data_IF_551103121067
#
_entry.id   IF_551103121067
#
_cell.length_a   1.000
_cell.length_b   1.000
_cell.length_c   1.000
_cell.angle_alpha   90.00
_cell.angle_beta   90.00
_cell.angle_gamma   90.00
#
_symmetry.space_group_name_H-M   'P 1'
#
loop_
_entity.id
_entity.type
_entity.pdbx_description
1 polymer ?
#
# COMPACT_ATOMS: atom_id res chain seq x y z
N UNK A 1 -2.60 -9.48 -11.73
CA UNK A 1 -3.13 -9.91 -10.42
C UNK A 1 -4.45 -10.71 -10.83
N UNK A 2 -4.93 -11.11 -11.86
CA UNK A 2 -6.31 -11.81 -11.85
C UNK A 2 -5.51 -13.38 -11.67
N UNK A 3 -4.52 -13.93 -12.19
CA UNK A 3 -4.06 -14.99 -12.16
C UNK A 3 -3.64 -15.26 -10.86
N UNK A 4 -3.27 -14.06 -9.96
CA UNK A 4 -2.40 -14.21 -8.39
C UNK A 4 -3.90 -14.60 -7.72
N UNK A 5 -5.14 -13.85 -7.78
CA UNK A 5 -6.55 -13.97 -6.79
C UNK A 5 -7.14 -15.10 -7.26
N UNK A 6 -6.89 -15.84 -8.64
CA UNK A 6 -7.94 -16.94 -8.87
C UNK A 6 -8.50 -18.01 -7.70
N UNK A 7 -7.43 -18.58 -7.04
CA UNK A 7 -7.31 -19.34 -6.07
C UNK A 7 -7.58 -18.51 -4.41
N UNK A 8 -7.91 -17.57 -4.60
CA UNK A 8 -8.33 -17.32 -3.38
C UNK A 8 -9.46 -17.09 -2.51
N UNK A 9 -10.31 -18.29 -1.96
CA UNK A 9 -11.84 -17.61 -1.38
C UNK A 9 -12.02 -16.91 -0.10
N UNK A 10 -10.20 -16.24 0.50
CA UNK A 10 -10.91 -15.32 1.44
C UNK A 10 -11.41 -14.26 1.31
N UNK A 11 -12.04 -13.87 0.12
CA UNK A 11 -12.54 -12.64 -0.52
C UNK A 11 -14.11 -13.47 -0.30
N UNK A 12 -14.48 -14.22 -0.56
CA UNK A 12 -16.04 -15.03 -0.41
C UNK A 12 -16.27 -14.90 0.87
N UNK A 13 -15.57 -15.34 1.83
CA UNK A 13 -15.49 -15.50 3.17
C UNK A 13 -15.71 -14.15 4.24
N UNK A 14 -14.27 -13.11 3.52
CA UNK A 14 -14.88 -11.82 4.39
C UNK A 14 -16.20 -11.31 3.81
N UNK A 15 -16.32 -11.26 2.63
CA UNK A 15 -17.54 -10.74 2.59
C UNK A 15 -18.78 -10.90 3.07
N UNK A 16 -19.11 -12.58 2.83
CA UNK A 16 -20.11 -12.83 3.58
C UNK A 16 -19.96 -12.46 5.35
N UNK A 17 -19.14 -12.26 6.33
CA UNK A 17 -18.51 -12.24 7.68
C UNK A 17 -18.58 -10.26 7.48
N UNK A 18 -18.34 -9.77 6.48
CA UNK A 18 -18.48 -8.39 6.42
C UNK A 18 -20.16 -7.87 6.48
N UNK A 19 -20.96 -8.71 5.85
CA UNK A 19 -22.12 -8.40 5.31
C UNK A 19 -22.89 -8.91 6.49
N UNK A 20 -22.42 -9.79 7.54
CA UNK A 20 -23.14 -10.07 8.74
C UNK A 20 -22.61 -9.25 9.82
N UNK A 21 -21.38 -8.74 9.95
CA UNK A 21 -21.08 -7.53 10.86
C UNK A 21 -21.98 -6.27 10.80
N UNK A 22 -22.20 -5.99 9.73
CA UNK A 22 -22.69 -4.67 8.65
C UNK A 22 -24.28 -4.84 8.87
N UNK A 23 -25.25 -5.98 8.71
CA UNK A 23 -26.59 -6.38 9.37
C UNK A 23 -26.49 -6.37 11.18
N UNK A 24 -25.71 -7.19 11.61
CA UNK A 24 -25.71 -6.97 12.95
C UNK A 24 -25.23 -5.13 13.85
N UNK A 25 -24.09 -4.82 13.34
CA UNK A 25 -24.55 -3.06 13.51
C UNK A 25 -25.56 -2.47 13.20
N UNK A 26 -26.77 -2.62 11.92
CA UNK A 26 -27.95 -1.82 11.88
C UNK A 26 -28.50 -2.15 12.84
N UNK A 27 -28.81 -3.47 13.47
CA UNK A 27 -29.47 -3.37 14.39
C UNK A 27 -29.60 -3.21 15.46
N UNK A 28 -28.29 -3.34 16.21
CA UNK A 28 -27.64 -3.35 17.34
C UNK A 28 -28.09 -1.03 17.32
N UNK A 29 -27.66 -0.58 16.29
CA UNK A 29 -28.22 1.23 16.06
C UNK A 29 -29.48 0.87 16.51
N UNK A 30 -29.90 0.39 15.88
CA UNK A 30 -31.78 0.87 15.57
C UNK A 30 -31.98 0.06 17.19
N UNK A 31 -31.45 -0.99 18.19
CA UNK A 31 -31.82 -1.20 19.48
C UNK A 31 -31.09 -0.18 20.63
N UNK A 32 -30.43 0.29 20.27
CA UNK A 32 -29.86 1.84 20.94
C UNK A 32 -30.39 3.02 20.84
N UNK A 33 -30.83 3.05 19.41
CA UNK A 33 -32.18 4.75 19.38
C UNK A 33 -33.56 4.19 20.59
N UNK A 34 -33.43 3.11 20.86
CA UNK A 34 -34.97 2.82 22.09
C UNK A 34 -34.44 3.02 23.41
N UNK A 35 -33.42 3.43 23.43
CA UNK A 35 -32.84 3.63 24.83
C UNK A 35 -32.15 5.17 24.90
N UNK A 36 -32.84 5.85 25.84
CA UNK A 36 -32.84 6.74 26.43
C UNK A 36 -31.35 7.38 26.83
N UNK A 37 -30.71 8.01 25.77
CA UNK A 37 -29.67 8.75 26.38
C UNK A 37 -29.41 9.92 27.16
N UNK A 38 -29.29 9.56 28.23
CA UNK A 38 -28.95 10.54 29.33
C UNK A 38 -28.10 11.77 28.92
N UNK A 39 -26.98 11.44 28.91
CA UNK A 39 -25.63 12.35 28.23
C UNK A 39 -25.23 11.88 26.71
N UNK A 40 -25.71 12.53 25.31
CA UNK A 40 -25.56 11.80 24.24
C UNK A 40 -24.29 12.98 24.10
N UNK A 41 -23.23 12.46 23.60
CA UNK A 41 -22.42 13.18 23.00
C UNK A 41 -22.14 13.72 22.01
N UNK A 42 -22.67 14.99 21.46
CA UNK A 42 -22.59 15.63 20.13
C UNK A 42 -21.54 15.69 18.75
N UNK A 43 -20.55 15.05 19.64
CA UNK A 43 -19.65 14.36 18.84
C UNK A 43 -19.76 13.23 18.32
N UNK A 44 -20.40 12.18 18.79
CA UNK A 44 -20.03 10.75 18.03
C UNK A 44 -19.86 10.37 16.81
N UNK A 45 -21.31 10.70 16.45
CA UNK A 45 -21.67 11.22 14.61
C UNK A 45 -20.46 11.35 13.84
N UNK A 46 -19.70 12.74 14.43
CA UNK A 46 -18.81 13.51 13.51
C UNK A 46 -17.49 12.38 14.07
N UNK A 47 -17.02 11.54 15.16
CA UNK A 47 -16.01 10.97 15.51
C UNK A 47 -16.19 9.82 14.62
N UNK A 48 -17.63 8.87 14.31
CA UNK A 48 -17.48 7.53 13.60
C UNK A 48 -17.30 7.81 12.14
N UNK A 49 -17.93 8.88 11.57
CA UNK A 49 -17.94 9.50 10.28
C UNK A 49 -16.27 9.83 9.75
N UNK A 50 -15.43 10.26 11.16
CA UNK A 50 -14.12 10.71 10.51
C UNK A 50 -13.33 9.64 10.37
N UNK A 51 -13.37 8.37 11.31
CA UNK A 51 -12.96 7.23 11.47
C UNK A 51 -13.10 6.63 10.28
N UNK A 52 -14.85 6.33 9.89
CA UNK A 52 -14.80 5.45 8.29
C UNK A 52 -14.31 6.35 7.12
N UNK A 53 -14.16 7.48 7.35
CA UNK A 53 -13.86 8.18 6.15
C UNK A 53 -12.05 8.00 6.28
N UNK A 54 -11.51 7.93 7.48
CA UNK A 54 -9.80 7.51 7.32
C UNK A 54 -9.72 5.93 7.20
N UNK A 55 -10.83 5.32 7.50
CA UNK A 55 -10.25 3.40 7.06
C UNK A 55 -10.45 3.46 6.08
N UNK A 56 -11.40 4.23 5.01
CA UNK A 56 -11.82 4.25 3.84
C UNK A 56 -10.51 4.49 2.59
N UNK A 57 -9.96 5.63 3.15
CA UNK A 57 -8.57 5.79 2.42
C UNK A 57 -7.49 5.50 3.05
N UNK A 58 -7.38 4.69 3.88
CA UNK A 58 -6.52 3.49 4.15
C UNK A 58 -6.58 2.18 2.97
N UNK A 59 -7.97 1.71 2.86
CA UNK A 59 -8.08 0.61 2.34
C UNK A 59 -7.58 1.17 0.87
N UNK A 60 -8.28 2.23 0.20
CA UNK A 60 -7.87 2.91 -1.21
C UNK A 60 -6.44 3.44 -1.47
N UNK A 61 -5.36 3.69 -0.08
CA UNK A 61 -3.79 3.49 -0.22
C UNK A 61 -3.72 1.67 -0.36
N UNK A 62 -3.94 1.26 0.06
CA UNK A 62 -3.70 -0.43 -0.39
C UNK A 62 -3.73 -1.23 -1.47
N UNK A 63 -4.92 -0.80 -1.74
CA UNK A 63 -5.43 -1.05 -3.29
C UNK A 63 -4.42 -0.27 -3.98
N UNK A 64 -4.10 1.12 -3.60
CA UNK A 64 -2.96 1.85 -5.34
C UNK A 64 -1.79 0.83 -4.65
N UNK A 65 -1.21 0.57 -3.26
CA UNK A 65 0.34 -0.35 -3.81
C UNK A 65 -0.19 -1.44 -4.87
N UNK A 66 -0.72 -2.25 -4.33
CA UNK A 66 -1.64 -3.41 -4.60
C UNK A 66 -1.18 -3.46 -6.30
N UNK A 67 -1.54 -2.31 -7.01
CA UNK A 67 -2.26 -1.95 -8.54
C UNK A 67 -0.77 -1.61 -9.21
N UNK A 68 -0.19 -0.93 -8.27
CA UNK A 68 1.21 -0.22 -8.65
C UNK A 68 2.48 -0.88 -8.36
N UNK A 69 2.20 -2.32 -7.52
CA UNK A 69 3.27 -3.18 -7.54
C UNK A 69 3.46 -4.26 -8.47
N UNK A 70 2.24 -4.58 -9.31
CA UNK A 70 1.90 -5.71 -10.56
C UNK A 70 2.27 -4.66 -11.88
N UNK A 71 2.28 -3.10 -11.37
CA UNK A 71 2.75 -2.40 -12.82
C UNK A 71 4.67 -2.86 -13.35
N UNK A 72 4.92 -2.93 -11.82
CA UNK A 72 6.55 -3.21 -12.09
C UNK A 72 7.05 -4.32 -13.51
N UNK A 73 8.05 -4.02 -14.09
CA UNK A 73 7.82 -4.77 -15.39
C UNK A 73 8.67 -6.03 -14.74
N UNK A 74 9.15 -7.05 -15.74
CA UNK A 74 9.83 -8.15 -15.31
C UNK A 74 10.75 -7.94 -14.98
N UNK A 75 12.01 -8.18 -14.55
CA UNK A 75 13.11 -8.27 -14.39
C UNK A 75 14.11 -9.78 -13.98
N UNK A 76 15.24 -9.87 -14.45
CA UNK A 76 16.09 -10.98 -14.30
C UNK A 76 16.40 -11.63 -12.68
N UNK A 77 16.24 -12.58 -12.36
CA UNK A 77 16.40 -12.99 -11.40
C UNK A 77 17.58 -12.09 -10.73
N UNK A 78 18.17 -11.12 -10.31
CA UNK A 78 19.47 -10.42 -9.20
C UNK A 78 18.88 -10.23 -7.90
N UNK A 79 20.14 -10.88 -7.69
CA UNK A 79 20.00 -11.79 -6.38
C UNK A 79 18.66 -12.56 -5.87
N UNK A 80 18.45 -13.70 -6.47
CA UNK A 80 17.80 -14.53 -6.17
C UNK A 80 16.40 -14.32 -5.71
N UNK A 81 15.77 -13.06 -5.91
CA UNK A 81 14.62 -12.79 -5.79
C UNK A 81 14.10 -12.74 -6.93
N UNK A 82 12.65 -13.03 -6.95
CA UNK A 82 11.64 -13.00 -8.01
C UNK A 82 10.55 -11.65 -7.70
N UNK A 83 10.18 -10.80 -9.31
CA UNK A 83 8.62 -10.60 -9.17
C UNK A 83 8.31 -10.68 -8.56
N UNK A 84 7.80 -12.57 -8.42
CA UNK A 84 6.37 -12.82 -7.64
C UNK A 84 6.56 -12.52 -6.09
N UNK A 85 8.12 -12.67 -5.58
CA UNK A 85 8.30 -12.30 -4.62
C UNK A 85 8.17 -11.25 -4.07
N UNK A 86 8.29 -9.92 -4.93
CA UNK A 86 8.32 -8.69 -4.69
C UNK A 86 6.59 -8.68 -4.48
N UNK A 87 5.74 -8.98 -5.31
CA UNK A 87 4.72 -8.40 -5.52
C UNK A 87 3.99 -8.99 -4.27
N UNK A 88 4.28 -10.35 -3.95
CA UNK A 88 4.00 -10.81 -2.31
C UNK A 88 4.25 -10.66 -1.16
N UNK A 89 5.23 -9.87 -0.67
CA UNK A 89 5.74 -9.43 -0.05
C UNK A 89 4.51 -7.35 0.17
N UNK A 90 4.40 -6.82 -0.92
CA UNK A 90 3.70 -5.80 -0.71
C UNK A 90 2.38 -6.29 -0.43
N UNK A 91 1.84 -7.46 -0.87
CA UNK A 91 0.15 -8.09 -0.76
C UNK A 91 0.06 -8.37 0.40
N UNK A 92 1.45 -8.55 1.61
CA UNK A 92 1.40 -9.06 2.85
C UNK A 92 2.10 -7.52 3.65
N UNK A 93 2.09 -6.54 3.13
CA UNK A 93 2.47 -5.79 3.71
C UNK A 93 3.92 -5.56 4.17
N UNK A 94 4.75 -6.42 3.96
CA UNK A 94 6.36 -5.97 3.45
C UNK A 94 6.39 -5.46 3.18
N UNK A 95 6.64 -3.72 3.11
CA UNK A 95 6.42 -2.60 1.55
C UNK A 95 7.56 -2.28 2.03
N UNK A 96 8.17 -1.88 3.03
CA UNK A 96 9.63 -1.34 3.06
C UNK A 96 10.58 -2.41 2.23
N UNK A 97 10.58 -3.99 2.74
CA UNK A 97 11.87 -4.60 2.71
C UNK A 97 11.51 -4.74 0.52
N UNK A 98 10.47 -4.86 0.07
CA UNK A 98 10.28 -5.04 -1.25
C UNK A 98 10.87 -3.80 -1.79
N UNK A 99 10.59 -2.55 -1.21
CA UNK A 99 11.42 -0.98 -1.79
C UNK A 99 12.49 -1.24 -1.94
N UNK A 100 12.92 -1.63 -1.00
CA UNK A 100 14.78 -1.67 -0.72
C UNK A 100 15.10 -3.08 -1.68
N UNK A 101 14.46 -3.73 -2.19
CA UNK A 101 14.72 -4.81 -3.40
C UNK A 101 14.88 -4.57 -4.70
N UNK A 102 13.83 -3.61 -4.99
CA UNK A 102 13.50 -3.17 -6.19
C UNK A 102 14.60 -1.43 -6.63
N UNK A 103 14.69 -1.12 -5.54
CA UNK A 103 15.79 -0.25 -5.61
C UNK A 103 17.13 -0.66 -5.36
N UNK A 104 17.56 -1.36 -4.99
CA UNK A 104 18.68 -2.63 -5.42
C UNK A 104 19.05 -3.20 -6.68
N UNK A 105 17.75 -3.86 -7.15
CA UNK A 105 17.61 -4.31 -8.54
C UNK A 105 17.70 -3.06 -10.12
N UNK A 106 16.80 -2.03 -9.43
CA UNK A 106 16.50 -0.79 -10.25
C UNK A 106 17.35 0.45 -10.11
N UNK A 107 18.79 0.51 -10.02
CA UNK A 107 19.48 1.63 -9.55
C UNK A 107 19.18 2.76 -10.13
N UNK A 108 18.75 4.06 -9.31
CA UNK A 108 17.92 4.83 -10.29
C UNK A 108 19.14 6.23 -11.05
N UNK A 109 20.72 5.81 -10.24
CA UNK A 109 21.59 6.21 -10.56
C UNK A 109 22.93 5.15 -10.99
N UNK A 110 23.47 4.70 -11.79
CA UNK A 110 24.54 4.05 -11.49
C UNK A 110 25.82 4.88 -12.01
N UNK A 111 26.95 4.72 -11.26
CA UNK A 111 28.34 5.33 -11.92
C UNK A 111 28.30 5.66 -12.95
N UNK A 112 28.44 6.44 -14.00
CA UNK A 112 28.65 6.04 -15.45
C UNK A 112 30.12 6.60 -15.87
N UNK A 113 30.00 6.09 -17.33
CA UNK A 113 31.95 6.56 -17.60
C UNK A 113 32.42 7.65 -17.43
N UNK A 114 31.30 8.58 -17.36
CA UNK A 114 31.94 10.21 -17.20
C UNK A 114 31.95 10.71 -15.77
N UNK A 115 31.79 9.68 -14.49
CA UNK A 115 31.98 9.94 -13.08
C UNK A 115 33.79 9.08 -12.90
N UNK A 116 34.28 8.64 -13.90
CA UNK A 116 35.28 7.79 -14.16
C UNK A 116 36.49 9.09 -15.15
N UNK A 117 38.00 9.56 -14.70
CA UNK A 117 38.52 9.53 -15.77
C UNK A 117 39.07 8.77 -17.03
N UNK A 118 38.31 9.09 -17.97
CA UNK A 118 38.05 7.90 -19.08
C UNK A 118 38.51 8.91 -19.95
N UNK A 119 40.09 8.58 -21.09
CA UNK A 119 40.94 9.82 -22.36
C UNK A 119 39.49 8.97 -23.01
N UNK A 120 39.09 7.65 -23.21
CA UNK A 120 38.42 7.07 -24.54
C UNK A 120 36.80 7.73 -24.37
N UNK A 121 36.45 8.11 -25.61
CA UNK A 121 34.45 8.68 -25.94
C UNK A 121 34.14 7.18 -25.82
N UNK A 122 32.66 6.89 -25.17
CA UNK A 122 31.90 5.96 -25.28
C UNK A 122 30.87 6.34 -26.21
N UNK A 123 31.05 4.87 -27.13
CA UNK A 123 29.50 5.30 -28.49
C UNK A 123 28.43 4.75 -28.00
N UNK A 124 28.63 3.62 -26.81
CA UNK A 124 27.80 2.96 -25.88
C UNK A 124 26.05 3.69 -25.80
N UNK A 125 25.34 3.98 -26.14
CA UNK A 125 24.52 4.84 -25.75
C UNK A 125 23.85 4.43 -23.81
N UNK A 126 23.42 5.76 -23.74
CA UNK A 126 23.39 5.88 -22.10
C UNK A 126 21.95 6.03 -21.68
N UNK A 127 21.55 4.92 -22.25
CA UNK A 127 19.56 4.74 -22.38
C UNK A 127 19.48 3.47 -20.88
N UNK A 128 20.10 3.27 -20.23
CA UNK A 128 20.04 2.53 -18.86
C UNK A 128 19.74 3.46 -18.02
N UNK A 129 19.66 4.74 -17.33
CA UNK A 129 19.45 5.28 -16.32
C UNK A 129 17.98 5.90 -17.14
N UNK A 130 17.39 6.46 -17.71
CA UNK A 130 16.67 6.86 -17.82
C UNK A 130 15.19 6.20 -17.99
N UNK A 131 15.35 4.40 -18.06
CA UNK A 131 14.27 3.52 -17.89
C UNK A 131 13.83 3.32 -16.09
N UNK A 132 14.96 3.16 -15.42
CA UNK A 132 14.91 2.95 -14.31
C UNK A 132 14.20 4.15 -14.19
N UNK A 133 14.71 5.49 -13.57
CA UNK A 133 14.53 6.35 -13.07
C UNK A 133 12.46 6.45 -13.31
N UNK A 134 12.53 6.21 -14.42
CA UNK A 134 10.17 5.70 -14.44
C UNK A 134 9.96 4.82 -13.84
N UNK A 135 10.51 3.71 -13.32
CA UNK A 135 10.13 2.93 -12.72
C UNK A 135 9.75 3.41 -10.96
N UNK A 136 11.23 4.35 -10.85
CA UNK A 136 11.31 4.73 -9.80
C UNK A 136 9.73 5.70 -9.02
N UNK A 137 9.46 6.81 -10.25
CA UNK A 137 9.07 7.70 -9.86
C UNK A 137 7.54 7.35 -10.73
N UNK A 138 7.18 6.48 -11.38
CA UNK A 138 5.99 6.19 -11.81
C UNK A 138 5.26 4.68 -10.71
N UNK A 139 5.89 4.09 -10.22
CA UNK A 139 6.01 2.70 -8.87
C UNK A 139 6.15 3.08 -7.71
N UNK A 140 7.22 3.01 -7.51
CA UNK A 140 8.06 2.81 -6.03
C UNK A 140 7.53 4.18 -5.07
N UNK A 141 8.23 5.38 -6.08
CA UNK A 141 7.58 6.54 -4.98
C UNK A 141 6.28 6.58 -4.69
N UNK A 142 5.29 5.95 -5.93
CA UNK A 142 3.84 6.29 -5.24
C UNK A 142 3.55 5.14 -3.96
N UNK A 143 4.02 4.04 -4.33
CA UNK A 143 4.02 3.04 -3.35
C UNK A 143 4.19 3.57 -1.76
N UNK A 144 5.78 3.40 -2.02
CA UNK A 144 6.49 4.63 -0.90
C UNK A 144 5.65 5.15 0.42
N UNK A 145 5.14 6.82 -0.78
CA UNK A 145 4.32 7.58 -0.26
C UNK A 145 2.82 6.80 0.12
N UNK A 146 2.62 6.42 -0.18
CA UNK A 146 1.09 5.36 0.15
C UNK A 146 1.40 4.97 1.26
N UNK A 147 2.42 4.14 1.70
CA UNK A 147 2.58 3.13 2.70
C UNK A 147 3.23 4.09 4.34
N UNK A 148 3.41 5.10 3.85
CA UNK A 148 3.94 5.62 4.86
C UNK A 148 2.34 6.39 5.37
N UNK A 149 1.72 6.92 4.09
CA UNK A 149 0.17 7.61 4.70
C UNK A 149 -0.66 6.39 5.54
N UNK A 150 -0.41 5.25 4.95
CA UNK A 150 -1.53 4.25 5.48
C UNK A 150 -1.54 3.82 7.21
N UNK A 151 0.51 4.39 7.28
CA UNK A 151 0.87 3.87 8.62
C UNK A 151 0.54 5.92 9.64
N UNK A 152 0.58 6.60 9.19
CA UNK A 152 0.12 7.61 9.63
C UNK A 152 -1.31 7.95 9.83
N UNK A 153 -2.90 7.36 8.95
CA UNK A 153 -3.51 7.05 9.39
C UNK A 153 -3.94 5.74 10.47
N UNK A 154 -3.19 4.75 10.31
CA UNK A 154 -3.25 4.10 11.42
C UNK A 154 -3.40 4.50 12.68
N UNK A 155 -2.39 5.46 13.20
CA UNK A 155 -1.87 6.16 14.00
C UNK A 155 -3.03 7.14 14.09
N UNK A 156 -3.64 7.97 13.17
CA UNK A 156 -4.06 8.89 13.79
C UNK A 156 -6.04 7.90 14.30
N UNK A 157 -6.34 7.01 13.67
CA UNK A 157 -7.54 6.07 14.23
C UNK A 157 -7.30 5.64 15.16
N UNK A 158 -6.28 5.49 15.86
CA UNK A 158 -5.82 4.94 16.99
C UNK A 158 -6.16 5.76 18.14
N UNK A 159 -5.41 7.06 17.24
CA UNK A 159 -5.46 8.24 18.68
C UNK A 159 -7.42 8.78 18.77
N UNK A 160 -8.05 8.49 17.99
CA UNK A 160 -9.23 8.29 18.20
C UNK A 160 -10.22 7.95 19.16
N UNK A 161 -9.61 6.42 19.57
CA UNK A 161 -10.00 5.35 20.37
C UNK A 161 -9.59 5.75 21.68
N UNK A 162 -8.34 6.41 21.73
CA UNK A 162 -7.32 6.68 23.44
C UNK A 162 -6.63 5.59 23.10
N UNK A 163 -5.78 4.86 22.46
CA UNK A 163 -5.56 3.58 21.98
C UNK A 163 -3.59 4.21 21.94
N UNK A 164 -3.13 4.34 23.17
CA UNK A 164 -1.55 5.10 22.99
C UNK A 164 -0.55 3.84 22.73
N UNK A 165 -0.10 3.83 21.73
CA UNK A 165 1.15 2.88 21.33
C UNK A 165 1.64 3.24 20.39
#
# INVERSE_FOLDING_TARGET
>A
LAEYLVGDDRTGVFRRLASRLRIDALKLHRLTDLIPDDAPDPAREHVRRRIGALQALRLALLQHMFLKIVSVPAFSRANDISRGDVIEMVMTLRVDEALALLRRAFPVRIPGPRDFPLDETSDYPDGGEEGYGAIERDCLTPIARAHALSLRITTAIANEFGAHG
#
